data_IF_974479788407
#
_entry.id   IF_974479788407
#
_cell.length_a   1.000
_cell.length_b   1.000
_cell.length_c   1.000
_cell.angle_alpha   90.00
_cell.angle_beta   90.00
_cell.angle_gamma   90.00
#
_symmetry.space_group_name_H-M   'P 1'
#
loop_
_entity.id
_entity.type
_entity.pdbx_description
1 polymer ?
#
# COMPACT_ATOMS: atom_id res chain seq x y z
N UNK A 1 -26.30 42.79 46.82
CA UNK A 1 -24.81 42.37 46.60
C UNK A 1 -24.35 41.52 45.54
N UNK A 2 -23.81 41.86 45.15
CA UNK A 2 -22.51 41.93 43.34
C UNK A 2 -23.05 40.55 42.27
N UNK A 3 -23.28 41.41 41.28
CA UNK A 3 -22.79 41.29 40.04
C UNK A 3 -22.80 39.99 39.38
N UNK A 4 -22.61 40.16 38.18
CA UNK A 4 -23.74 39.20 37.11
C UNK A 4 -22.58 38.17 36.07
N UNK A 5 -23.37 37.38 34.95
CA UNK A 5 -22.47 37.30 33.89
C UNK A 5 -21.97 36.92 32.88
N UNK A 6 -21.98 35.52 32.52
CA UNK A 6 -21.07 35.05 31.27
C UNK A 6 -21.23 33.79 30.97
N UNK A 7 -22.28 33.41 29.90
CA UNK A 7 -22.00 32.41 29.08
C UNK A 7 -21.19 32.53 28.05
N UNK A 8 -20.48 31.10 27.16
CA UNK A 8 -19.19 31.71 26.29
C UNK A 8 -17.80 30.78 26.74
N UNK A 9 -16.94 30.04 26.09
CA UNK A 9 -17.38 29.11 24.98
C UNK A 9 -16.39 27.38 25.06
N UNK A 10 -16.76 26.36 24.39
CA UNK A 10 -16.29 25.57 23.12
C UNK A 10 -16.84 24.56 23.55
N UNK A 11 -17.22 24.32 22.14
CA UNK A 11 -16.79 23.74 20.86
C UNK A 11 -15.86 22.50 20.42
N UNK A 12 -16.56 21.29 19.80
CA UNK A 12 -16.23 20.43 19.45
C UNK A 12 -15.12 19.32 19.71
N UNK A 13 -15.56 17.97 20.19
CA UNK A 13 -15.90 16.98 19.01
C UNK A 13 -15.94 15.79 19.27
N UNK A 14 -16.97 15.26 18.79
CA UNK A 14 -17.44 13.92 19.10
C UNK A 14 -15.91 12.96 18.25
N UNK A 15 -15.48 12.44 19.39
CA UNK A 15 -14.47 11.58 18.53
C UNK A 15 -14.93 10.51 18.91
N UNK A 16 -15.80 9.56 18.15
CA UNK A 16 -15.55 8.02 18.16
C UNK A 16 -14.97 7.35 17.97
N UNK A 17 -13.61 7.15 19.42
CA UNK A 17 -12.69 6.21 19.36
C UNK A 17 -12.95 4.74 18.94
N UNK A 18 -13.12 4.62 18.15
CA UNK A 18 -13.22 2.83 17.37
C UNK A 18 -12.57 1.69 18.39
N UNK A 19 -13.45 0.88 18.40
CA UNK A 19 -12.75 -0.33 19.47
C UNK A 19 -11.42 -0.59 18.28
N UNK A 20 -10.66 -0.31 18.89
CA UNK A 20 -9.33 -1.46 18.41
C UNK A 20 -8.77 -2.36 19.74
N UNK A 21 -8.85 -3.26 19.12
CA UNK A 21 -8.02 -4.71 19.61
C UNK A 21 -7.31 -4.68 20.74
N UNK A 22 -7.37 -5.16 21.65
CA UNK A 22 -6.95 -6.33 22.44
C UNK A 22 -5.72 -5.88 22.98
N UNK A 23 -5.83 -5.83 24.74
CA UNK A 23 -4.79 -5.99 25.21
C UNK A 23 -3.97 -6.81 25.58
N UNK A 24 -2.59 -7.20 24.25
CA UNK A 24 -1.79 -8.00 24.42
C UNK A 24 -0.85 -7.53 25.54
N UNK A 25 -0.40 -8.16 26.69
CA UNK A 25 -0.07 -8.96 27.97
C UNK A 25 1.42 -8.11 27.75
N UNK A 26 1.83 -7.48 28.73
CA UNK A 26 3.08 -6.58 28.95
C UNK A 26 4.21 -7.58 29.01
N UNK A 27 4.91 -7.76 27.31
CA UNK A 27 6.71 -8.65 27.69
C UNK A 27 7.08 -7.98 26.48
N UNK A 28 8.75 -7.71 27.27
CA UNK A 28 9.68 -6.75 25.89
C UNK A 28 9.94 -8.22 25.31
N UNK A 29 10.12 -7.96 24.08
CA UNK A 29 10.68 -8.94 22.93
C UNK A 29 12.17 -7.96 22.71
N UNK A 30 12.72 -9.17 23.75
CA UNK A 30 13.96 -8.78 23.54
C UNK A 30 14.48 -9.09 22.25
N UNK A 31 15.57 -8.22 21.54
CA UNK A 31 16.21 -8.50 20.42
C UNK A 31 15.34 -8.69 19.26
N UNK A 32 14.48 -8.39 19.26
CA UNK A 32 13.98 -7.47 18.02
C UNK A 32 14.60 -6.25 17.78
N UNK A 33 16.07 -6.09 16.53
CA UNK A 33 16.42 -4.85 16.27
C UNK A 33 15.09 -4.37 14.84
N UNK A 34 14.95 -3.41 15.32
CA UNK A 34 13.94 -2.74 14.65
C UNK A 34 14.68 -2.61 13.23
N UNK A 35 14.65 -4.12 12.50
CA UNK A 35 14.76 -4.00 10.95
C UNK A 35 13.49 -2.87 10.32
N UNK A 36 14.52 -1.59 10.26
CA UNK A 36 13.70 -0.91 9.76
C UNK A 36 13.53 -1.37 8.38
N UNK A 37 12.65 -1.83 7.96
CA UNK A 37 12.64 -2.56 6.63
C UNK A 37 12.65 -1.77 5.73
N UNK A 38 13.89 -1.15 4.98
CA UNK A 38 13.64 0.13 3.91
C UNK A 38 13.12 -0.71 2.70
N UNK A 39 11.89 -0.08 2.57
CA UNK A 39 10.90 -0.38 1.27
C UNK A 39 11.76 0.48 -0.02
N UNK A 40 11.98 -0.57 -0.77
CA UNK A 40 12.95 -0.28 -2.11
C UNK A 40 11.76 1.13 -2.57
N UNK A 41 12.55 2.06 -3.19
CA UNK A 41 11.73 2.77 -4.30
C UNK A 41 11.79 2.29 -5.51
N UNK A 42 11.00 3.00 -6.58
CA UNK A 42 11.24 2.62 -7.96
C UNK A 42 10.89 3.76 -8.37
N UNK A 43 11.84 4.52 -9.12
CA UNK A 43 11.18 5.90 -9.79
C UNK A 43 10.50 5.46 -10.88
N UNK A 44 9.93 7.15 -10.88
CA UNK A 44 8.71 6.73 -12.84
C UNK A 44 9.47 7.49 -13.77
N UNK A 45 9.26 6.85 -14.97
CA UNK A 45 9.93 7.64 -16.02
C UNK A 45 9.43 8.52 -16.56
N UNK A 46 9.96 9.29 -17.50
CA UNK A 46 8.88 10.46 -18.34
C UNK A 46 7.70 10.36 -19.14
N UNK A 47 7.82 9.37 -19.24
CA UNK A 47 6.44 8.82 -19.88
C UNK A 47 5.16 8.52 -18.75
N UNK A 48 6.08 8.41 -17.77
CA UNK A 48 4.69 8.56 -16.61
C UNK A 48 4.18 6.85 -16.02
N UNK A 49 5.34 5.77 -17.11
CA UNK A 49 5.58 4.52 -16.74
C UNK A 49 5.58 4.20 -15.47
N UNK A 50 4.92 3.97 -14.52
CA UNK A 50 4.93 3.24 -12.84
C UNK A 50 5.58 1.95 -12.66
N UNK A 51 6.48 2.25 -11.98
CA UNK A 51 7.73 1.02 -12.21
C UNK A 51 7.45 0.11 -10.43
N UNK A 52 7.65 -0.61 -10.28
CA UNK A 52 7.93 -1.65 -8.92
C UNK A 52 8.95 -2.46 -8.36
N UNK A 53 9.38 -2.06 -7.59
CA UNK A 53 10.84 -3.36 -6.76
C UNK A 53 10.46 -4.57 -7.03
N UNK A 54 10.99 -5.52 -7.11
CA UNK A 54 10.81 -6.99 -7.30
C UNK A 54 11.03 -7.20 -5.52
N UNK A 55 9.98 -8.35 -5.54
CA UNK A 55 10.41 -9.03 -3.92
C UNK A 55 11.36 -9.57 -3.48
N UNK A 56 12.66 -9.83 -4.16
CA UNK A 56 13.66 -10.30 -4.19
C UNK A 56 14.73 -9.59 -4.71
N UNK A 57 15.57 -9.12 -3.94
CA UNK A 57 17.31 -8.31 -4.35
C UNK A 57 17.56 -8.98 -5.68
N UNK A 58 18.66 -8.16 -6.39
CA UNK A 58 19.36 -9.02 -7.09
C UNK A 58 20.26 -10.10 -6.41
N UNK A 59 20.23 -11.22 -7.17
CA UNK A 59 21.44 -12.17 -7.13
C UNK A 59 22.79 -12.39 -6.99
N UNK A 60 23.21 -11.22 -7.33
CA UNK A 60 24.44 -10.43 -7.32
C UNK A 60 25.33 -9.43 -6.36
N UNK A 61 23.44 -8.55 -6.13
CA UNK A 61 24.20 -7.24 -5.48
C UNK A 61 22.54 -7.38 -4.76
N UNK A 62 23.11 -7.78 -2.91
CA UNK A 62 21.75 -7.75 -2.15
C UNK A 62 21.31 -6.33 -1.91
N UNK A 63 22.37 -5.68 -2.18
CA UNK A 63 21.94 -3.70 -1.84
C UNK A 63 21.00 -3.35 -3.10
N UNK A 64 20.76 -3.98 -4.22
CA UNK A 64 20.64 -3.72 -5.09
C UNK A 64 18.61 -4.43 -5.73
N UNK A 65 18.10 -3.91 -5.70
CA UNK A 65 16.53 -4.01 -5.55
C UNK A 65 15.51 -3.90 -7.16
N UNK A 66 15.96 -4.76 -7.99
CA UNK A 66 15.37 -4.66 -9.88
C UNK A 66 13.89 -3.88 -9.36
N UNK A 67 13.85 -3.36 -10.49
CA UNK A 67 12.44 -2.56 -10.47
C UNK A 67 11.79 -2.78 -12.08
N UNK A 68 10.74 -3.12 -11.88
CA UNK A 68 9.93 -3.72 -13.23
C UNK A 68 8.53 -2.78 -13.04
N UNK A 69 8.38 -2.50 -14.70
CA UNK A 69 7.18 -1.89 -15.25
C UNK A 69 6.15 -2.58 -14.30
N UNK A 70 4.94 -1.94 -13.73
CA UNK A 70 3.49 -2.46 -13.38
C UNK A 70 2.91 -3.01 -14.53
N UNK A 71 3.01 -2.17 -15.69
CA UNK A 71 2.31 -3.79 -16.58
C UNK A 71 3.19 -4.74 -17.35
N UNK A 72 4.21 -5.08 -16.26
CA UNK A 72 4.96 -6.66 -16.68
C UNK A 72 4.90 -7.68 -15.59
N UNK A 73 4.10 -7.14 -14.62
CA UNK A 73 3.40 -8.22 -13.49
C UNK A 73 2.56 -8.95 -14.53
N UNK A 74 2.88 -10.40 -13.88
CA UNK A 74 2.28 -11.78 -14.91
C UNK A 74 2.22 -11.53 -15.90
N UNK A 75 2.95 -11.38 -16.69
CA UNK A 75 2.89 -11.09 -18.28
C UNK A 75 3.74 -12.36 -18.66
N UNK A 76 3.74 -13.59 -18.04
CA UNK A 76 4.71 -14.82 -18.53
C UNK A 76 5.89 -15.26 -18.67
N UNK A 77 6.62 -14.04 -18.16
CA UNK A 77 7.92 -13.68 -18.61
C UNK A 77 8.58 -13.40 -16.94
N UNK A 78 9.40 -14.00 -16.39
CA UNK A 78 10.14 -13.97 -15.27
C UNK A 78 10.93 -12.25 -15.39
N UNK A 79 10.98 -11.20 -14.99
CA UNK A 79 11.37 -10.46 -15.08
C UNK A 79 11.79 -9.69 -13.42
N UNK A 80 11.56 -10.15 -12.58
CA UNK A 80 11.94 -10.53 -11.25
C UNK A 80 13.11 -11.43 -11.15
N UNK A 81 14.49 -11.41 -10.38
CA UNK A 81 15.05 -12.41 -9.67
C UNK A 81 14.25 -13.43 -8.98
N UNK A 82 14.43 -14.46 -9.29
CA UNK A 82 13.42 -15.85 -8.76
C UNK A 82 12.13 -15.88 -9.84
N UNK A 83 11.75 -14.72 -10.32
CA UNK A 83 10.33 -15.04 -10.89
C UNK A 83 8.90 -14.36 -9.74
N UNK A 84 9.58 -14.06 -9.02
CA UNK A 84 8.37 -13.16 -7.82
C UNK A 84 7.45 -12.79 -8.67
N UNK A 85 7.49 -11.63 -9.58
CA UNK A 85 6.60 -11.30 -10.49
C UNK A 85 5.24 -11.87 -11.18
N UNK A 86 5.67 -13.37 -11.28
CA UNK A 86 5.02 -14.40 -11.74
C UNK A 86 4.22 -15.81 -10.87
N UNK A 87 4.60 -15.16 -8.96
CA UNK A 87 4.01 -16.29 -8.61
C UNK A 87 2.41 -16.73 -8.82
N UNK A 88 2.27 -17.81 -8.54
CA UNK A 88 0.83 -18.44 -9.27
C UNK A 88 -0.39 -17.74 -8.45
N UNK A 89 -0.19 -17.63 -7.19
CA UNK A 89 -0.95 -17.17 -6.02
C UNK A 89 -0.87 -15.67 -6.23
N UNK A 90 -0.01 -14.66 -6.33
CA UNK A 90 0.12 -13.60 -6.64
C UNK A 90 -0.55 -13.45 -7.90
N UNK A 91 -0.57 -13.91 -8.92
CA UNK A 91 -0.54 -13.77 -9.94
C UNK A 91 -2.50 -13.96 -10.46
N UNK A 92 -3.29 -14.44 -9.64
CA UNK A 92 -4.16 -15.10 -9.66
C UNK A 92 -5.42 -13.60 -9.11
N UNK A 93 -4.34 -12.97 -7.69
CA UNK A 93 -5.14 -11.80 -6.65
C UNK A 93 -5.20 -10.41 -8.07
N UNK A 94 -4.00 -10.85 -8.60
CA UNK A 94 -3.76 -9.52 -9.43
C UNK A 94 -4.24 -9.23 -10.63
N UNK A 95 -4.94 -10.44 -11.32
CA UNK A 95 -5.33 -10.83 -12.64
C UNK A 95 -6.80 -10.39 -11.93
N UNK A 96 -7.07 -10.96 -11.11
CA UNK A 96 -8.80 -10.65 -10.55
C UNK A 96 -9.39 -9.13 -10.32
N UNK A 97 -8.16 -8.56 -9.27
CA UNK A 97 -8.09 -7.20 -9.35
C UNK A 97 -7.84 -6.29 -10.35
N UNK A 98 -7.33 -6.53 -11.84
CA UNK A 98 -7.40 -5.75 -13.04
C UNK A 98 -8.59 -5.76 -13.46
N UNK A 99 -9.27 -7.04 -13.54
CA UNK A 99 -10.47 -7.29 -14.07
C UNK A 99 -11.38 -6.92 -13.31
N UNK A 100 -11.72 -6.61 -11.96
CA UNK A 100 -12.64 -6.03 -11.38
C UNK A 100 -12.35 -4.17 -11.61
N UNK A 101 -11.68 -3.77 -11.55
CA UNK A 101 -11.14 -3.00 -11.89
C UNK A 101 -11.52 -1.83 -13.19
N UNK A 102 -10.98 -2.83 -14.15
CA UNK A 102 -11.67 -2.38 -15.55
C UNK A 102 -13.35 -2.35 -15.53
N UNK A 103 -13.51 -3.74 -15.10
CA UNK A 103 -15.54 -3.50 -14.84
C UNK A 103 -15.76 -1.94 -14.44
N UNK A 104 -15.33 -1.60 -13.41
CA UNK A 104 -15.65 -0.66 -12.82
C UNK A 104 -15.54 0.94 -13.50
N UNK A 105 -14.45 0.73 -14.36
CA UNK A 105 -14.03 1.49 -15.04
C UNK A 105 -14.69 1.73 -16.03
N UNK A 106 -15.57 1.06 -16.80
CA UNK A 106 -16.67 0.66 -18.02
C UNK A 106 -17.45 1.53 -17.10
N UNK A 107 -18.11 0.94 -16.15
CA UNK A 107 -19.33 1.43 -16.09
C UNK A 107 -19.47 2.84 -15.46
N UNK A 108 -17.77 3.49 -14.85
CA UNK A 108 -17.82 5.12 -14.60
C UNK A 108 -18.10 5.48 -16.60
N UNK A 109 -17.51 5.14 -17.24
CA UNK A 109 -17.11 5.79 -18.35
C UNK A 109 -19.32 6.27 -19.12
N UNK A 110 -19.80 5.07 -18.93
CA UNK A 110 -21.33 4.81 -19.05
C UNK A 110 -21.37 6.20 -18.29
N UNK A 111 -21.56 6.12 -16.79
CA UNK A 111 -22.06 6.95 -15.83
C UNK A 111 -22.09 8.37 -16.31
N UNK A 112 -20.64 8.80 -17.10
CA UNK A 112 -19.89 10.03 -17.85
C UNK A 112 -20.55 10.06 -19.25
N UNK A 113 -21.33 8.97 -19.86
CA UNK A 113 -21.90 9.23 -20.72
C UNK A 113 -20.74 9.40 -22.21
N UNK A 114 -19.78 8.93 -22.15
CA UNK A 114 -18.55 8.58 -23.26
C UNK A 114 -19.15 7.15 -23.58
#
# INVERSE_FOLDING_TARGET
MNFPLLVFVLCSSLAITDAAFGHGSNGPLNDADEVTAVKPTCETDRLGHKYIPCATPDLNDSRHWPCIKYSDLCNSRKDCPNGDDEDVLQCFYHNYRMEEFMKLRKLLDQVRGK
#
